data_IF_298523851738
#
_entry.id   IF_298523851738
#
_cell.length_a   1.000
_cell.length_b   1.000
_cell.length_c   1.000
_cell.angle_alpha   90.00
_cell.angle_beta   90.00
_cell.angle_gamma   90.00
#
_symmetry.space_group_name_H-M   'P 1'
#
loop_
_entity.id
_entity.type
_entity.pdbx_description
1 polymer ?
#
# COMPACT_ATOMS: atom_id res chain seq x y z
N UNK A 1 -8.99 16.20 -6.16
CA UNK A 1 -8.90 17.40 -5.65
C UNK A 1 -8.27 17.02 -4.47
N UNK A 2 -7.99 17.93 -3.49
CA UNK A 2 -7.35 17.75 -2.11
C UNK A 2 -8.39 18.93 -1.49
N UNK A 3 -9.35 18.02 -0.87
CA UNK A 3 -10.50 18.33 -0.17
C UNK A 3 -10.60 17.59 1.16
N UNK A 4 -10.39 19.11 2.86
CA UNK A 4 -10.52 18.43 3.83
C UNK A 4 -11.52 17.62 3.95
N UNK A 5 -11.87 16.41 4.83
CA UNK A 5 -12.89 15.79 5.27
C UNK A 5 -12.25 15.26 7.04
N UNK A 6 -13.36 15.83 7.48
CA UNK A 6 -13.41 14.93 9.32
C UNK A 6 -14.29 13.43 8.97
N UNK A 7 -13.60 12.98 9.86
CA UNK A 7 -14.58 11.47 10.13
C UNK A 7 -14.42 11.11 11.56
N UNK A 8 -13.53 11.86 12.49
CA UNK A 8 -13.74 11.80 13.91
C UNK A 8 -13.72 13.10 14.60
N UNK A 9 -13.63 13.52 16.30
CA UNK A 9 -13.45 14.35 16.66
C UNK A 9 -11.88 15.04 16.17
N UNK A 10 -10.88 13.81 16.11
CA UNK A 10 -9.24 14.39 16.33
C UNK A 10 -8.99 13.46 14.84
N UNK A 11 -9.77 13.03 13.63
CA UNK A 11 -9.11 12.16 12.57
C UNK A 11 -9.83 13.22 11.29
N UNK A 12 -9.35 13.67 10.58
CA UNK A 12 -9.38 13.79 9.24
C UNK A 12 -8.77 13.64 8.27
N UNK A 13 -9.14 13.55 6.79
CA UNK A 13 -8.22 13.15 5.82
C UNK A 13 -8.08 14.11 4.43
N UNK A 14 -7.49 14.28 3.34
CA UNK A 14 -7.28 14.93 2.38
C UNK A 14 -7.68 13.74 1.44
N UNK A 15 -8.96 14.00 0.76
CA UNK A 15 -9.52 13.44 -0.50
C UNK A 15 -8.33 13.84 -1.84
N UNK A 16 -7.42 12.42 -1.50
CA UNK A 16 -6.74 12.65 -3.22
C UNK A 16 -6.41 11.19 -3.60
N UNK A 17 -5.71 11.01 -4.81
CA UNK A 17 -5.62 9.72 -5.34
C UNK A 17 -5.42 8.54 -4.46
N UNK A 18 -4.19 8.76 -3.43
CA UNK A 18 -4.14 7.74 -2.09
C UNK A 18 -4.46 8.72 -1.23
N UNK A 19 -5.28 8.71 0.07
CA UNK A 19 -5.94 9.71 1.36
C UNK A 19 -4.71 9.99 2.15
N UNK A 20 -4.62 11.28 2.31
CA UNK A 20 -3.27 11.53 3.14
C UNK A 20 -4.25 11.68 4.57
N UNK A 21 -3.94 10.55 5.80
CA UNK A 21 -4.60 11.20 7.22
C UNK A 21 -3.92 12.42 7.67
N UNK A 22 -4.49 13.02 8.72
CA UNK A 22 -4.26 14.05 9.52
C UNK A 22 -5.09 13.41 10.89
N UNK A 23 -4.34 13.35 11.76
CA UNK A 23 -4.74 13.04 13.84
C UNK A 23 -4.11 14.74 14.01
N UNK A 24 -5.28 15.00 14.59
CA UNK A 24 -5.07 16.65 15.38
C UNK A 24 -5.69 16.25 16.49
N UNK A 25 -4.49 16.29 17.64
CA UNK A 25 -4.65 15.78 18.94
C UNK A 25 -5.65 17.11 19.74
N UNK A 26 -6.41 16.93 20.97
CA UNK A 26 -7.36 17.35 21.44
C UNK A 26 -6.89 19.32 21.95
N UNK A 27 -7.58 20.16 21.49
CA UNK A 27 -7.43 21.04 21.51
C UNK A 27 -5.68 21.53 20.79
N UNK A 28 -5.12 20.92 19.64
CA UNK A 28 -3.95 21.27 19.36
C UNK A 28 -3.78 22.01 17.78
N UNK A 29 -3.31 23.01 17.52
CA UNK A 29 -2.71 23.58 16.21
C UNK A 29 -1.57 22.58 15.83
N UNK A 30 -0.97 22.01 16.51
CA UNK A 30 0.05 20.63 15.72
C UNK A 30 -0.76 19.53 15.59
N UNK A 31 -0.26 18.76 14.30
CA UNK A 31 -1.39 17.86 13.88
C UNK A 31 -0.14 16.64 12.91
N UNK A 32 -0.29 15.40 13.52
CA UNK A 32 0.53 14.81 12.51
C UNK A 32 0.04 13.97 10.67
N UNK A 33 0.82 14.08 10.01
CA UNK A 33 -0.03 13.43 8.80
C UNK A 33 0.15 12.06 8.90
N UNK A 34 -0.75 11.00 8.26
CA UNK A 34 -0.45 9.93 8.17
C UNK A 34 -0.48 9.57 6.59
N UNK A 35 0.52 9.48 6.05
CA UNK A 35 1.20 9.15 4.77
C UNK A 35 1.53 10.54 4.10
N UNK A 36 1.85 10.72 2.98
CA UNK A 36 1.74 12.13 2.40
C UNK A 36 1.28 12.38 0.89
N UNK A 37 1.10 11.31 0.52
CA UNK A 37 0.76 11.17 -1.24
C UNK A 37 1.97 11.26 -2.06
N UNK A 38 1.47 11.07 -3.01
CA UNK A 38 1.95 10.76 -4.15
C UNK A 38 3.82 11.48 -4.86
N UNK A 39 3.92 12.44 -4.70
CA UNK A 39 4.81 13.91 -4.87
C UNK A 39 4.87 15.03 -4.33
N UNK A 40 5.88 15.34 -4.52
CA UNK A 40 5.68 17.01 -4.02
C UNK A 40 4.74 17.84 -4.10
N UNK A 41 4.21 17.87 -4.85
CA UNK A 41 3.06 18.46 -5.56
C UNK A 41 1.74 18.26 -4.66
N UNK A 42 1.73 16.31 -4.22
CA UNK A 42 0.69 16.42 -3.31
C UNK A 42 1.32 17.20 -1.70
N UNK A 43 2.55 17.23 -1.50
CA UNK A 43 2.92 17.77 -0.49
C UNK A 43 2.39 19.37 -0.39
N UNK A 44 3.06 19.73 -1.22
CA UNK A 44 2.45 21.14 -1.32
C UNK A 44 1.20 21.43 -1.26
N UNK A 45 0.07 20.97 -1.81
CA UNK A 45 -1.13 20.82 -1.43
C UNK A 45 -1.84 20.43 0.37
N UNK A 46 -1.42 19.55 0.56
CA UNK A 46 -1.42 19.37 1.97
C UNK A 46 -0.95 20.20 2.84
N UNK A 47 0.26 20.74 2.52
CA UNK A 47 0.72 22.36 2.71
C UNK A 47 -0.01 23.31 3.17
N UNK A 48 -0.57 23.60 2.00
CA UNK A 48 -1.72 24.49 1.55
C UNK A 48 -2.83 24.42 2.59
N UNK A 49 -3.29 23.24 2.61
CA UNK A 49 -4.24 23.21 3.37
C UNK A 49 -4.11 23.47 4.83
N UNK A 50 -3.57 22.85 5.27
CA UNK A 50 -2.87 22.74 6.56
C UNK A 50 -2.71 24.03 7.22
N UNK A 51 -1.61 24.63 6.06
CA UNK A 51 -1.94 26.57 6.27
C UNK A 51 -2.91 26.92 6.35
N UNK A 52 -4.05 26.83 5.87
CA UNK A 52 -5.15 27.67 5.82
C UNK A 52 -6.54 27.10 7.21
N UNK A 53 -6.20 25.97 7.63
CA UNK A 53 -6.42 25.76 8.68
C UNK A 53 -5.94 26.22 10.30
N UNK A 54 -4.93 26.66 10.01
CA UNK A 54 -3.79 27.47 10.62
C UNK A 54 -3.25 26.18 11.56
N UNK A 55 -2.85 25.06 10.79
CA UNK A 55 -2.18 23.82 11.60
C UNK A 55 -0.83 23.68 11.42
N UNK A 56 0.27 23.24 11.89
CA UNK A 56 1.60 22.76 11.70
C UNK A 56 1.72 21.54 11.39
N UNK A 57 2.49 20.77 10.99
CA UNK A 57 2.78 19.54 10.40
C UNK A 57 4.22 19.17 11.99
N UNK A 58 3.65 18.29 12.89
CA UNK A 58 4.92 18.03 13.66
C UNK A 58 5.23 16.42 13.74
N UNK A 59 4.85 15.70 12.69
CA UNK A 59 5.58 14.48 12.00
C UNK A 59 4.81 13.95 10.83
N UNK A 60 5.63 13.13 10.18
CA UNK A 60 4.26 12.15 9.25
C UNK A 60 4.52 10.60 9.71
N UNK A 61 3.70 10.42 9.86
CA UNK A 61 3.60 8.54 9.85
C UNK A 61 3.34 7.54 8.51
N UNK A 62 4.17 7.12 8.66
CA UNK A 62 4.18 6.39 7.09
C UNK A 62 3.59 4.84 7.45
N UNK A 63 2.61 4.48 6.88
CA UNK A 63 1.71 3.14 6.71
C UNK A 63 2.69 2.11 6.16
N UNK A 64 3.28 2.58 4.64
CA UNK A 64 4.33 1.85 3.82
C UNK A 64 4.40 2.63 2.85
N UNK A 65 5.53 2.36 2.52
CA UNK A 65 6.90 2.95 1.35
C UNK A 65 6.35 3.10 -0.05
N UNK A 66 5.33 2.38 -0.45
CA UNK A 66 5.05 2.83 -1.83
C UNK A 66 4.89 4.12 -2.33
N UNK A 67 5.64 4.63 -3.77
CA UNK A 67 5.65 6.07 -3.79
C UNK A 67 4.71 7.31 -3.63
N UNK A 68 3.04 6.71 -3.68
CA UNK A 68 2.04 7.36 -3.63
C UNK A 68 1.44 7.61 -2.08
N UNK A 69 2.36 7.14 -1.12
CA UNK A 69 2.43 7.57 0.39
C UNK A 69 3.69 8.46 0.48
N UNK A 70 4.25 7.74 -0.02
CA UNK A 70 5.46 8.92 0.77
C UNK A 70 6.43 10.08 -0.16
N UNK A 71 5.93 10.20 -1.61
CA UNK A 71 6.47 11.31 -2.50
C UNK A 71 6.40 12.48 -2.10
N UNK A 72 5.35 13.19 -1.32
CA UNK A 72 5.33 14.05 -0.29
C UNK A 72 6.42 14.29 0.72
N UNK A 73 6.95 13.12 1.55
CA UNK A 73 7.55 13.14 2.86
C UNK A 73 9.05 14.54 2.67
N UNK A 74 9.55 14.15 1.67
CA UNK A 74 11.11 14.71 1.82
C UNK A 74 10.31 16.53 1.72
N UNK A 75 9.39 17.07 1.08
CA UNK A 75 9.22 18.33 0.63
C UNK A 75 8.40 18.61 1.91
N UNK A 76 7.56 17.87 2.60
CA UNK A 76 7.00 18.23 3.95
C UNK A 76 8.30 18.29 5.50
N UNK A 77 9.06 17.12 4.99
CA UNK A 77 10.01 17.38 6.07
C UNK A 77 10.71 18.58 6.24
N UNK A 78 11.60 19.11 5.35
CA UNK A 78 11.94 20.33 4.39
C UNK A 78 11.14 21.68 5.03
N UNK A 79 9.84 21.44 5.07
CA UNK A 79 9.01 22.71 5.35
C UNK A 79 8.72 22.50 6.90
N UNK A 80 8.57 21.95 7.50
CA UNK A 80 7.89 21.67 8.68
C UNK A 80 8.96 21.45 9.89
N UNK A 81 10.30 20.79 9.10
CA UNK A 81 11.22 20.88 10.26
C UNK A 81 10.64 19.29 10.99
N UNK A 82 10.27 18.52 10.36
CA UNK A 82 9.72 17.04 11.59
C UNK A 82 10.11 15.93 10.66
N UNK A 83 9.74 15.25 12.20
CA UNK A 83 10.18 13.68 11.52
C UNK A 83 9.37 12.97 10.80
N UNK A 84 9.91 11.80 10.18
CA UNK A 84 9.31 11.28 9.38
C UNK A 84 9.28 9.95 10.09
N UNK A 85 8.63 9.25 10.49
CA UNK A 85 7.77 8.16 11.12
C UNK A 85 7.80 6.66 10.64
N UNK A 86 9.19 5.45 10.34
CA UNK A 86 8.86 4.53 9.27
C UNK A 86 9.54 3.52 10.17
N UNK A 87 8.66 1.90 10.57
CA UNK A 87 9.31 1.09 10.75
C UNK A 87 9.87 -0.35 9.74
N UNK A 88 11.00 -0.40 10.24
CA UNK A 88 11.47 -1.77 9.59
C UNK A 88 11.89 -1.63 8.07
N UNK A 89 11.66 -2.27 7.39
CA UNK A 89 11.79 -2.35 5.80
C UNK A 89 11.18 -1.08 4.80
N UNK A 90 10.08 -0.78 5.33
CA UNK A 90 9.33 0.28 5.20
C UNK A 90 10.20 1.91 5.45
N UNK A 91 10.95 1.96 6.73
CA UNK A 91 12.19 3.07 7.07
C UNK A 91 13.01 2.66 5.77
N UNK A 92 13.67 2.12 5.44
CA UNK A 92 14.95 1.46 4.70
C UNK A 92 14.38 2.14 3.31
N UNK A 93 12.94 1.92 2.79
CA UNK A 93 12.79 2.04 1.37
C UNK A 93 12.21 3.39 0.70
N UNK A 94 11.64 3.62 2.24
CA UNK A 94 11.11 5.23 2.34
C UNK A 94 12.50 6.36 2.27
N UNK A 95 13.77 6.03 2.95
CA UNK A 95 15.17 6.16 3.09
C UNK A 95 15.97 6.26 1.81
N UNK A 96 15.84 5.18 0.81
CA UNK A 96 16.23 4.53 0.13
C UNK A 96 15.11 4.12 -1.21
N UNK A 97 14.67 5.20 -1.79
CA UNK A 97 13.55 4.76 -2.30
C UNK A 97 13.89 4.16 -4.17
N UNK A 98 15.04 3.98 -4.63
CA UNK A 98 15.60 3.17 -5.26
C UNK A 98 15.15 1.63 -5.55
N UNK A 99 15.57 1.28 -4.17
CA UNK A 99 15.02 -0.37 -4.03
C UNK A 99 13.28 -0.30 -4.52
N UNK A 100 12.24 0.39 -3.78
CA UNK A 100 10.85 -0.20 -4.75
C UNK A 100 11.52 -0.86 -6.44
N UNK A 101 11.41 0.02 -7.27
CA UNK A 101 11.36 0.09 -9.24
C UNK A 101 12.50 -1.82 -8.68
N UNK A 102 14.50 -1.07 -8.25
CA UNK A 102 14.82 -2.17 -8.09
C UNK A 102 14.58 -4.22 -7.58
N UNK A 103 13.43 -4.06 -6.61
CA UNK A 103 12.79 -5.09 -6.05
C UNK A 103 11.64 -5.47 -7.22
N UNK A 104 10.72 -4.52 -7.57
CA UNK A 104 9.77 -4.86 -8.67
C UNK A 104 10.56 -5.90 -9.58
N UNK A 105 11.33 -5.01 -10.41
CA UNK A 105 12.35 -5.46 -11.51
C UNK A 105 13.18 -6.52 -11.23
N UNK A 106 13.38 -6.93 -10.08
CA UNK A 106 14.50 -8.35 -9.86
C UNK A 106 16.23 -7.59 -10.40
N UNK A 107 16.21 -6.24 -10.52
CA UNK A 107 17.54 -5.91 -10.22
C UNK A 107 17.57 -4.59 -10.63
N UNK A 108 18.93 -3.97 -11.45
CA UNK A 108 18.84 -2.66 -11.90
C UNK A 108 18.12 -2.12 -12.78
N UNK A 109 16.89 -1.45 -12.31
CA UNK A 109 15.54 -0.76 -13.01
C UNK A 109 16.00 -0.28 -14.14
N UNK A 110 15.40 0.01 -15.55
CA UNK A 110 15.85 0.73 -16.79
C UNK A 110 14.73 1.71 -16.70
N UNK A 111 15.27 3.19 -17.55
CA UNK A 111 14.97 4.19 -17.01
C UNK A 111 13.16 4.76 -16.75
N UNK A 112 12.36 3.97 -17.68
CA UNK A 112 11.04 4.20 -17.82
C UNK A 112 10.59 3.92 -16.15
N UNK A 113 11.29 2.60 -15.47
CA UNK A 113 10.60 2.19 -14.12
C UNK A 113 11.39 3.43 -13.05
N UNK A 114 12.17 3.94 -13.07
CA UNK A 114 12.82 5.22 -12.90
C UNK A 114 11.97 6.69 -12.07
N UNK A 115 10.72 6.41 -12.09
CA UNK A 115 9.71 7.53 -11.79
C UNK A 115 9.21 7.96 -10.82
N UNK A 116 8.48 9.09 -10.65
CA UNK A 116 7.66 9.36 -9.40
C UNK A 116 6.44 8.48 -8.95
N UNK A 117 6.12 7.59 -9.56
CA UNK A 117 5.39 6.48 -9.25
C UNK A 117 5.79 5.37 -8.47
N UNK A 118 7.01 4.98 -8.77
CA UNK A 118 7.56 3.83 -8.93
C UNK A 118 8.59 4.10 -7.87
N UNK A 119 9.10 5.37 -7.51
CA UNK A 119 10.37 5.91 -6.63
C UNK A 119 9.99 7.50 -6.10
N UNK A 120 9.78 7.65 -4.70
CA UNK A 120 9.38 8.90 -4.59
C UNK A 120 11.12 9.42 -4.39
N UNK A 121 10.84 10.84 -3.52
CA UNK A 121 12.30 11.27 -3.65
C UNK A 121 12.82 11.23 -1.79
N UNK A 122 14.43 10.71 -1.25
CA UNK A 122 15.12 10.33 -0.40
C UNK A 122 14.32 11.27 0.78
N UNK A 123 14.19 10.74 2.03
CA UNK A 123 13.72 11.46 3.04
C UNK A 123 14.64 10.49 4.29
N UNK A 124 14.97 11.81 5.29
CA UNK A 124 15.73 11.23 6.72
C UNK A 124 14.21 10.80 7.37
N UNK A 125 14.55 9.12 8.03
CA UNK A 125 13.37 8.75 8.51
C UNK A 125 13.62 8.01 10.19
N UNK A 126 13.37 7.86 10.94
CA UNK A 126 13.09 7.41 12.53
C UNK A 126 12.12 6.69 12.38
N UNK A 127 12.40 5.82 13.23
CA UNK A 127 11.92 4.53 13.42
C UNK A 127 10.77 4.76 14.37
N UNK A 128 9.75 3.89 14.66
CA UNK A 128 8.22 4.21 15.42
C UNK A 128 8.91 4.57 17.20
N UNK A 129 9.57 3.71 17.46
CA UNK A 129 10.10 4.10 19.34
C UNK A 129 10.55 4.94 19.21
N UNK A 130 11.05 6.40 18.43
CA UNK A 130 11.31 7.66 18.95
C UNK A 130 10.46 8.52 19.31
N UNK A 131 10.93 8.93 20.80
CA UNK A 131 9.65 10.08 22.10
C UNK A 131 9.24 11.21 21.14
N UNK A 132 9.24 11.38 19.88
CA UNK A 132 8.39 12.22 19.10
C UNK A 132 7.46 11.78 18.38
N UNK A 133 7.22 10.27 18.64
CA UNK A 133 5.88 9.73 17.98
C UNK A 133 5.09 9.98 19.07
N UNK A 134 3.74 10.35 18.37
CA UNK A 134 2.43 9.85 19.30
C UNK A 134 2.02 9.17 19.83
N UNK A 135 2.38 9.03 21.69
CA UNK A 135 2.19 7.61 22.23
C UNK A 135 0.62 7.12 22.38
N UNK A 136 -0.44 8.15 22.14
CA UNK A 136 -1.76 7.84 22.11
C UNK A 136 -1.95 7.03 21.02
N UNK A 137 -1.59 7.21 19.83
CA UNK A 137 -1.42 6.40 18.49
C UNK A 137 -1.25 4.99 18.87
N UNK A 138 -1.77 4.11 18.25
CA UNK A 138 -1.78 2.59 18.00
C UNK A 138 -1.20 2.42 16.74
N UNK A 139 -0.03 1.30 16.46
CA UNK A 139 0.36 1.06 15.52
C UNK A 139 -0.17 -0.38 15.58
N UNK A 140 -1.10 -0.45 13.92
CA UNK A 140 -1.65 -2.06 13.54
C UNK A 140 -0.81 -2.53 12.52
N UNK A 141 -0.02 -3.46 13.29
CA UNK A 141 0.40 -4.28 12.07
C UNK A 141 -0.61 -4.96 10.55
N UNK A 142 -0.42 -4.70 9.69
CA UNK A 142 -1.39 -4.95 8.44
C UNK A 142 -0.77 -5.43 7.31
N UNK A 143 -0.13 -6.61 7.49
CA UNK A 143 1.02 -7.12 6.42
C UNK A 143 0.23 -7.59 5.22
N UNK A 144 0.77 -7.59 3.87
CA UNK A 144 0.57 -8.77 2.90
C UNK A 144 0.88 -7.57 1.43
N UNK A 145 0.04 -6.19 1.93
CA UNK A 145 0.19 -5.49 0.55
C UNK A 145 1.53 -4.81 0.24
N UNK A 146 2.68 -4.68 1.44
CA UNK A 146 3.77 -4.28 1.00
C UNK A 146 4.71 -5.22 2.31
N UNK A 147 6.28 -4.63 2.58
CA UNK A 147 6.91 -5.62 3.27
C UNK A 147 6.34 -5.99 4.71
N UNK A 148 6.29 -4.45 5.28
CA UNK A 148 6.03 -4.36 7.26
C UNK A 148 4.88 -3.34 7.08
N UNK A 149 4.13 -3.25 6.09
CA UNK A 149 2.50 -2.20 6.09
C UNK A 149 2.32 -2.44 7.74
N UNK A 150 1.70 -1.12 7.82
CA UNK A 150 1.00 -0.89 9.58
C UNK A 150 0.07 0.06 9.04
N UNK A 151 -0.85 0.35 9.85
CA UNK A 151 -1.76 1.32 9.69
C UNK A 151 -1.82 2.15 11.41
N UNK A 152 -3.02 2.89 11.52
CA UNK A 152 -2.76 3.80 12.78
C UNK A 152 -4.10 3.92 13.30
N UNK A 153 -4.61 3.23 14.48
CA UNK A 153 -5.69 3.59 15.15
C UNK A 153 -5.60 4.75 16.53
N UNK A 154 -6.66 5.85 16.19
CA UNK A 154 -6.36 6.96 16.39
C UNK A 154 -6.52 6.85 17.93
N UNK A 155 -6.81 8.15 19.35
CA UNK A 155 -7.31 7.79 20.28
C UNK A 155 -9.00 8.36 19.95
N UNK A 156 -9.37 8.87 18.96
CA UNK A 156 -11.03 8.65 18.82
C UNK A 156 -12.05 7.63 18.14
N UNK A 157 -10.87 6.38 17.91
CA UNK A 157 -11.58 5.32 18.16
C UNK A 157 -11.34 5.04 15.78
N UNK A 158 -11.13 5.96 15.38
CA UNK A 158 -10.65 6.13 13.68
C UNK A 158 -9.32 5.32 13.56
N UNK A 159 -9.81 4.36 12.38
CA UNK A 159 -8.00 3.01 11.87
C UNK A 159 -7.79 4.26 10.44
N UNK A 160 -6.90 4.15 10.10
CA UNK A 160 -6.20 4.85 8.80
C UNK A 160 -5.35 3.01 8.29
N UNK A 161 -5.92 2.38 7.46
CA UNK A 161 -5.64 0.94 7.43
C UNK A 161 -4.93 0.98 5.98
N UNK A 162 -4.48 2.32 5.38
CA UNK A 162 -3.62 1.76 4.53
C UNK A 162 -4.28 1.12 3.39
N UNK A 163 -3.30 0.32 2.48
CA UNK A 163 -3.54 -0.09 0.99
C UNK A 163 -4.02 -1.47 1.64
N UNK A 164 -4.70 -1.76 3.02
CA UNK A 164 -5.27 -3.19 3.24
C UNK A 164 -5.89 -3.65 2.33
N UNK A 165 -7.37 -2.85 1.49
CA UNK A 165 -7.79 -3.31 0.63
C UNK A 165 -8.28 -2.04 -0.59
N UNK A 166 -9.17 -2.61 -1.45
CA UNK A 166 -9.23 -1.63 -2.67
C UNK A 166 -10.49 -1.32 -2.50
N UNK A 167 -11.35 -0.59 -3.16
CA UNK A 167 -12.69 -0.32 -3.56
C UNK A 167 -12.86 -1.19 -4.49
N UNK A 168 -14.39 -1.43 -4.70
CA UNK A 168 -15.08 -2.19 -6.07
C UNK A 168 -14.88 -1.77 -6.84
N UNK A 169 -14.61 -0.30 -7.31
CA UNK A 169 -14.16 0.09 -8.44
C UNK A 169 -13.04 -0.04 -9.23
N UNK A 170 -11.89 0.04 -7.73
CA UNK A 170 -10.50 -0.41 -8.43
C UNK A 170 -10.08 -1.31 -8.65
N UNK A 171 -10.56 -2.73 -8.16
CA UNK A 171 -10.98 -4.00 -7.97
C UNK A 171 -11.04 -4.40 -9.68
N UNK A 172 -12.55 -3.48 -9.69
CA UNK A 172 -13.27 -3.85 -11.21
C UNK A 172 -12.43 -3.55 -12.42
N UNK A 173 -11.61 -2.00 -12.08
CA UNK A 173 -10.60 -1.38 -12.99
C UNK A 173 -9.52 -2.23 -13.51
N UNK A 174 -8.72 -2.02 -12.29
CA UNK A 174 -7.15 -2.85 -12.72
C UNK A 174 -7.19 -4.30 -12.24
N UNK A 175 -8.12 -5.43 -11.70
CA UNK A 175 -8.31 -6.69 -11.96
C UNK A 175 -6.70 -7.14 -10.73
N UNK A 176 -6.08 -6.91 -11.17
CA UNK A 176 -4.72 -7.67 -10.44
C UNK A 176 -4.13 -6.52 -9.80
N UNK A 177 -4.65 -5.96 -8.11
CA UNK A 177 -3.94 -5.23 -7.52
C UNK A 177 -2.28 -5.71 -7.18
N UNK A 178 -1.30 -4.48 -6.63
CA UNK A 178 -0.55 -5.52 -6.17
C UNK A 178 -0.55 -6.07 -4.81
N UNK A 179 0.06 -6.88 -4.24
CA UNK A 179 -0.07 -7.80 -3.17
C UNK A 179 1.61 -8.71 -3.39
N UNK A 180 2.40 -8.21 -2.14
CA UNK A 180 3.57 -8.82 -2.10
C UNK A 180 3.55 -10.09 -1.07
N UNK A 181 2.54 -10.39 -0.16
CA UNK A 181 2.52 -11.48 0.74
C UNK A 181 1.13 -11.68 0.46
N UNK A 182 0.64 -13.03 -0.72
CA UNK A 182 -0.95 -13.50 -0.23
C UNK A 182 -1.34 -13.61 0.65
N UNK A 183 -0.44 -14.68 1.11
CA UNK A 183 -1.28 -15.20 2.51
C UNK A 183 -1.62 -14.21 3.52
N UNK A 184 -0.75 -13.29 4.01
CA UNK A 184 -0.47 -12.24 4.61
C UNK A 184 -1.76 -11.73 4.19
N UNK A 185 -1.66 -11.40 3.16
CA UNK A 185 -2.92 -10.21 2.71
C UNK A 185 -4.02 -10.43 3.06
N UNK A 186 -4.51 -12.03 2.65
CA UNK A 186 -5.61 -12.64 2.79
C UNK A 186 -6.44 -12.89 4.54
N UNK A 187 -4.73 -12.95 5.54
CA UNK A 187 -5.41 -13.28 6.48
C UNK A 187 -5.19 -11.89 7.50
N UNK A 188 -4.79 -10.45 6.78
CA UNK A 188 -4.90 -9.20 6.90
C UNK A 188 -6.23 -8.99 6.74
N UNK A 189 -6.88 -9.27 5.69
CA UNK A 189 -8.08 -9.35 5.35
C UNK A 189 -9.40 -9.76 6.35
N UNK A 190 -8.85 -10.67 6.55
CA UNK A 190 -10.12 -11.39 7.74
C UNK A 190 -9.98 -11.06 8.87
N UNK A 191 -8.74 -10.59 9.28
CA UNK A 191 -8.86 -9.97 10.79
C UNK A 191 -9.17 -8.72 10.89
N UNK A 192 -9.69 -7.64 9.95
CA UNK A 192 -9.37 -6.25 9.38
C UNK A 192 -10.86 -5.77 10.82
N UNK A 193 -12.17 -6.67 9.72
CA UNK A 193 -13.22 -6.39 10.91
C UNK A 193 -12.91 -6.38 12.38
N UNK A 194 -12.36 -7.41 13.33
CA UNK A 194 -11.95 -7.66 14.31
C UNK A 194 -10.74 -6.34 14.83
N UNK A 195 -10.77 -5.90 14.32
CA UNK A 195 -10.00 -4.57 14.72
C UNK A 195 -10.82 -3.53 15.91
N UNK A 196 -11.83 -3.66 15.85
CA UNK A 196 -12.92 -2.66 16.63
C UNK A 196 -13.05 -1.32 16.78
N UNK A 197 -11.82 -0.80 15.33
CA UNK A 197 -12.26 0.35 15.31
C UNK A 197 -14.05 1.03 14.45
N UNK A 198 -14.22 2.25 15.49
CA UNK A 198 -15.41 2.96 14.98
C UNK A 198 -15.34 3.48 13.37
N UNK A 199 -14.20 3.97 12.75
CA UNK A 199 -14.42 4.12 11.25
C UNK A 199 -13.17 3.67 10.92
N UNK A 200 -13.03 2.71 9.84
CA UNK A 200 -12.14 2.52 8.99
C UNK A 200 -11.76 3.56 7.85
N UNK A 201 -10.88 4.11 7.25
CA UNK A 201 -10.33 5.27 6.61
C UNK A 201 -9.08 4.47 6.10
N UNK A 202 -9.19 3.37 4.57
CA UNK A 202 -8.71 2.93 3.45
C UNK A 202 -8.11 3.92 3.03
N UNK A 203 -6.76 3.96 2.45
CA UNK A 203 -6.23 4.62 1.50
C UNK A 203 -6.88 5.29 -0.21
N UNK A 204 -7.31 3.70 -0.72
CA UNK A 204 -7.98 3.83 -2.10
C UNK A 204 -9.44 3.67 -2.15
N UNK A 205 -10.27 3.64 -1.03
CA UNK A 205 -11.51 3.37 -1.01
C UNK A 205 -12.45 4.47 0.24
N UNK A 206 -13.45 4.35 -0.08
CA UNK A 206 -14.49 4.98 1.07
C UNK A 206 -14.33 4.84 2.41
N UNK A 207 -14.02 5.70 3.29
CA UNK A 207 -14.34 5.53 4.73
C UNK A 207 -15.45 4.87 5.38
N UNK A 208 -15.77 3.91 6.50
CA UNK A 208 -16.50 2.95 6.56
C UNK A 208 -16.48 2.59 8.30
N UNK A 209 -17.84 2.81 8.56
CA UNK A 209 -18.03 1.74 10.09
C UNK A 209 -17.81 0.30 10.13
N UNK A 210 -18.59 -0.09 8.99
CA UNK A 210 -18.51 -1.68 8.95
C UNK A 210 -17.77 -1.73 7.79
N UNK A 211 -16.18 -2.06 8.10
CA UNK A 211 -15.24 -3.13 7.04
C UNK A 211 -15.36 -4.25 6.69
N UNK A 212 -16.33 -5.09 7.03
CA UNK A 212 -16.60 -6.53 6.45
C UNK A 212 -16.89 -6.40 5.05
N UNK A 213 -17.83 -6.22 4.55
CA UNK A 213 -18.52 -6.07 3.08
C UNK A 213 -17.29 -6.05 1.85
N UNK A 214 -16.36 -4.57 2.20
CA UNK A 214 -15.31 -4.31 1.42
C UNK A 214 -14.06 -5.48 1.14
N UNK A 215 -13.96 -5.61 3.19
CA UNK A 215 -12.97 -6.97 3.04
C UNK A 215 -13.35 -8.30 2.16
N UNK A 216 -14.78 -8.70 2.27
CA UNK A 216 -14.81 -10.27 1.63
C UNK A 216 -14.81 -9.61 -0.12
N UNK A 217 -15.49 -8.50 -0.88
CA UNK A 217 -14.85 -8.45 -1.68
C UNK A 217 -13.30 -8.41 -2.35
N UNK A 218 -12.55 -8.13 -1.02
CA UNK A 218 -11.06 -8.13 -1.61
C UNK A 218 -10.56 -9.66 -1.38
N UNK A 219 -11.16 -10.01 -0.62
CA UNK A 219 -10.85 -11.73 -0.71
C UNK A 219 -11.28 -12.50 -1.90
N UNK A 220 -12.55 -12.28 -1.94
CA UNK A 220 -13.17 -12.87 -3.53
C UNK A 220 -12.93 -12.66 -4.63
N UNK A 221 -11.44 -11.54 -4.62
CA UNK A 221 -11.05 -10.76 -6.32
C UNK A 221 -9.54 -11.24 -5.88
N UNK A 222 -9.11 -11.97 -4.74
CA UNK A 222 -7.92 -12.43 -4.49
C UNK A 222 -7.65 -13.71 -4.40
N UNK A 223 -8.66 -14.51 -4.50
CA UNK A 223 -8.97 -15.78 -4.59
C UNK A 223 -9.18 -16.14 -6.00
N UNK A 224 -10.39 -15.02 -6.64
CA UNK A 224 -10.43 -15.28 -8.14
C UNK A 224 -8.90 -15.22 -9.06
N UNK A 225 -8.31 -14.03 -8.56
CA UNK A 225 -6.92 -14.36 -9.37
C UNK A 225 -6.58 -15.84 -8.96
N UNK A 226 -6.19 -16.53 -7.63
CA UNK A 226 -5.64 -17.69 -7.58
C UNK A 226 -6.00 -19.05 -8.38
N UNK A 227 -7.20 -18.83 -8.49
CA UNK A 227 -8.29 -19.92 -9.31
C UNK A 227 -7.63 -19.81 -10.84
N UNK A 228 -7.41 -18.50 -11.24
CA UNK A 228 -7.35 -18.41 -12.58
C UNK A 228 -5.81 -18.86 -12.99
N UNK A 229 -4.74 -18.56 -11.99
CA UNK A 229 -4.01 -18.83 -12.06
C UNK A 229 -3.64 -20.05 -11.73
N UNK A 230 -3.99 -21.31 -11.19
CA UNK A 230 -4.02 -22.46 -10.79
C UNK A 230 -4.44 -23.28 -12.69
N UNK A 231 -5.75 -22.37 -13.34
CA UNK A 231 -6.30 -23.17 -13.79
C UNK A 231 -5.34 -22.82 -15.41
N UNK A 232 -4.27 -21.80 -15.93
CA UNK A 232 -3.39 -21.92 -16.33
C UNK A 232 -1.79 -22.63 -16.45
N UNK A 233 -1.87 -23.04 -14.98
CA UNK A 233 -0.86 -23.88 -14.85
C UNK A 233 -1.53 -25.75 -14.68
N UNK A 234 -2.40 -25.85 -15.72
CA UNK A 234 -2.89 -26.94 -15.69
C UNK A 234 -2.16 -28.33 -16.66
N UNK A 235 -1.84 -27.41 -17.75
CA UNK A 235 -0.81 -28.56 -18.36
C UNK A 235 0.57 -28.00 -18.22
N UNK A 236 1.04 -27.30 -17.62
CA UNK A 236 2.21 -26.45 -17.24
C UNK A 236 2.68 -25.23 -18.44
N UNK A 237 3.16 -23.80 -17.44
CA UNK A 237 3.38 -22.96 -17.69
C UNK A 237 4.74 -22.27 -17.39
N UNK A 238 5.67 -21.25 -18.34
CA UNK A 238 6.37 -20.86 -17.44
C UNK A 238 5.75 -19.00 -16.98
N UNK A 239 6.54 -18.39 -16.37
CA UNK A 239 5.61 -17.40 -15.65
C UNK A 239 5.39 -16.13 -16.57
N UNK A 240 6.27 -15.92 -17.47
CA UNK A 240 6.10 -14.93 -18.85
C UNK A 240 4.67 -15.21 -19.38
N UNK A 241 4.79 -16.56 -19.72
CA UNK A 241 2.79 -17.06 -20.30
C UNK A 241 2.06 -17.09 -19.79
N UNK A 242 2.22 -17.10 -18.35
CA UNK A 242 1.23 -17.01 -17.37
C UNK A 242 0.82 -15.51 -17.08
N UNK A 243 1.86 -14.82 -17.22
CA UNK A 243 1.77 -13.54 -17.20
C UNK A 243 0.93 -12.71 -18.50
N UNK A 244 1.60 -13.02 -19.61
CA UNK A 244 0.63 -12.77 -20.75
C UNK A 244 -0.65 -13.15 -20.96
N UNK A 245 -0.77 -14.44 -20.44
CA UNK A 245 -2.40 -15.14 -20.39
C UNK A 245 -3.71 -14.18 -19.54
N UNK A 246 -2.30 -13.56 -18.48
CA UNK A 246 -3.78 -13.21 -17.27
C UNK A 246 -3.75 -11.81 -17.98
N UNK A 247 -2.66 -10.76 -18.36
CA UNK A 247 -2.94 -9.72 -19.31
C UNK A 247 -4.31 -10.16 -20.49
N UNK A 248 -4.12 -10.86 -21.18
CA UNK A 248 -5.16 -11.18 -22.46
C UNK A 248 -6.47 -11.51 -21.90
N UNK A 249 -6.27 -12.57 -20.23
CA UNK A 249 -8.12 -13.03 -19.75
C UNK A 249 -8.91 -11.66 -19.26
N UNK A 250 -7.22 -10.96 -19.00
CA UNK A 250 -8.72 -9.35 -17.80
C UNK A 250 -8.67 -8.81 -19.06
N UNK A 251 -8.33 -8.49 -20.23
CA UNK A 251 -7.62 -7.39 -20.78
C UNK A 251 -7.04 -6.26 -20.40
N UNK A 252 -5.86 -6.22 -20.00
CA UNK A 252 -5.14 -5.57 -19.17
C UNK A 252 -4.07 -4.61 -20.33
N UNK A 253 -4.24 -3.61 -20.45
CA UNK A 253 -2.84 -3.00 -20.96
C UNK A 253 -1.42 -3.07 -20.64
N UNK A 254 -0.11 -3.62 -21.05
CA UNK A 254 0.89 -4.11 -20.86
C UNK A 254 1.78 -2.91 -20.76
N UNK A 255 1.97 -1.79 -19.51
CA UNK A 255 3.00 -0.92 -19.55
C UNK A 255 4.11 -0.87 -19.13
N UNK A 256 5.15 -0.72 -19.44
CA UNK A 256 6.59 -0.78 -18.21
C UNK A 256 5.55 -0.71 -16.80
N UNK A 257 5.19 -0.03 -15.99
CA UNK A 257 4.96 -0.16 -14.80
C UNK A 257 3.69 -1.08 -14.57
N UNK A 258 2.91 -1.27 -15.36
CA UNK A 258 2.03 -2.93 -15.21
C UNK A 258 3.21 -3.69 -14.90
N UNK A 259 4.03 -4.37 -15.97
CA UNK A 259 4.57 -5.20 -16.14
C UNK A 259 5.23 -5.86 -15.07
N UNK A 260 6.16 -5.10 -14.00
CA UNK A 260 6.24 -4.96 -12.66
C UNK A 260 6.03 -5.20 -11.58
N UNK A 261 4.56 -4.62 -11.40
CA UNK A 261 3.31 -4.80 -10.36
C UNK A 261 3.22 -5.69 -10.64
N UNK A 262 2.27 -5.90 -11.62
CA UNK A 262 1.31 -7.40 -12.09
C UNK A 262 2.68 -8.52 -12.01
N UNK A 263 3.43 -8.07 -12.74
CA UNK A 263 4.39 -9.40 -12.19
C UNK A 263 5.21 -9.52 -11.60
N UNK A 264 5.30 -8.64 -10.31
CA UNK A 264 5.37 -9.24 -9.02
C UNK A 264 4.90 -9.87 -8.49
N UNK A 265 3.56 -9.43 -8.14
CA UNK A 265 2.53 -9.58 -7.68
C UNK A 265 1.82 -11.29 -8.10
N UNK A 266 2.04 -11.53 -9.44
CA UNK A 266 2.06 -13.32 -9.66
C UNK A 266 3.55 -14.21 -9.04
N UNK A 267 4.23 -13.44 -9.30
CA UNK A 267 5.18 -14.66 -8.68
C UNK A 267 4.76 -14.68 -6.83
N UNK A 268 4.49 -13.48 -6.34
CA UNK A 268 3.47 -13.37 -5.03
C UNK A 268 2.45 -14.51 -4.78
N UNK A 269 1.49 -15.03 -5.98
CA UNK A 269 0.69 -16.28 -6.36
C UNK A 269 1.31 -17.34 -6.18
N UNK A 270 2.21 -17.19 -7.24
CA UNK A 270 2.92 -18.22 -8.04
C UNK A 270 3.44 -19.26 -6.06
N UNK A 271 4.27 -18.12 -5.60
CA UNK A 271 4.74 -18.59 -4.19
C UNK A 271 3.54 -19.19 -3.24
N UNK A 272 2.48 -18.47 -2.99
CA UNK A 272 1.22 -18.68 -2.01
C UNK A 272 0.82 -20.06 -2.66
N UNK A 273 0.41 -20.57 -3.79
CA UNK A 273 -0.08 -21.37 -4.26
C UNK A 273 0.96 -22.64 -3.93
N UNK A 274 2.32 -22.68 -4.46
CA UNK A 274 3.02 -23.62 -4.17
C UNK A 274 3.27 -24.07 -2.63
N UNK A 275 3.05 -22.95 -2.06
CA UNK A 275 3.23 -23.36 -0.34
C UNK A 275 1.89 -24.47 0.32
N UNK A 276 1.01 -23.80 -0.52
CA UNK A 276 -0.36 -24.15 -0.52
C UNK A 276 -0.46 -25.78 -0.40
N UNK A 277 0.39 -26.22 -1.87
CA UNK A 277 0.54 -27.40 -2.30
C UNK A 277 -0.79 -27.31 -3.32
N UNK A 278 -1.25 -26.40 -4.15
CA UNK A 278 -2.05 -25.97 -5.30
C UNK A 278 -1.14 -26.05 -6.62
N UNK A 279 0.27 -25.61 -6.11
CA UNK A 279 1.22 -26.00 -7.04
C UNK A 279 2.63 -26.19 -7.26
N UNK A 280 2.59 -27.26 -7.95
CA UNK A 280 4.52 -27.36 -8.00
C UNK A 280 5.36 -27.10 -9.25
N UNK A 281 6.29 -26.97 -8.93
CA UNK A 281 7.37 -26.11 -9.46
C UNK A 281 8.69 -27.04 -10.17
N UNK A 282 8.56 -26.95 -11.40
CA UNK A 282 9.59 -27.87 -12.10
C UNK A 282 11.02 -27.36 -12.84
N UNK A 283 12.27 -27.97 -12.73
CA UNK A 283 13.03 -27.11 -13.79
C UNK A 283 13.02 -28.36 -15.15
N UNK A 284 12.72 -27.90 -15.99
CA UNK A 284 12.75 -28.22 -17.70
C UNK A 284 13.05 -27.98 -18.31
N UNK A 285 14.02 -28.50 -19.33
CA UNK A 285 15.02 -27.63 -20.15
C UNK A 285 15.81 -26.53 -20.02
N UNK A 286 15.71 -26.11 -18.63
CA UNK A 286 16.29 -25.21 -18.22
C UNK A 286 15.09 -23.86 -18.11
N UNK A 287 14.21 -24.22 -18.21
CA UNK A 287 12.95 -23.68 -17.86
C UNK A 287 12.01 -23.52 -16.87
N UNK A 288 11.82 -22.24 -16.00
CA UNK A 288 11.21 -22.73 -14.57
C UNK A 288 9.74 -23.32 -15.13
N UNK A 289 9.25 -24.34 -15.21
CA UNK A 289 7.77 -24.92 -15.10
C UNK A 289 6.53 -24.77 -13.98
N UNK A 290 5.53 -24.23 -14.10
CA UNK A 290 4.03 -24.46 -13.03
C UNK A 290 3.53 -25.31 -13.17
N UNK A 291 2.90 -26.20 -12.72
CA UNK A 291 2.05 -27.04 -12.93
C UNK A 291 0.90 -27.36 -11.39
N UNK A 292 -0.19 -27.19 -11.93
CA UNK A 292 -1.41 -27.46 -11.09
C UNK A 292 -1.21 -29.00 -10.62
N UNK A 293 -1.36 -29.19 -9.15
CA UNK A 293 -1.29 -30.81 -8.41
C UNK A 293 -2.90 -30.41 -8.17
#
# INVERSE_FOLDING_TARGET
>A
MYELRQVGPQSYYLESPAKIGIYRPEGSDEVYLIDSGSDKDAGRRTRKELDAQGWRCRGILVTHSNADHVGGCAYLQKQYDCPVFAGGMEGAVTAYPEFEPAFLYGGFPYKELRHKFLMAQPCEVVPFEDERFPAEVKILPLPGHFFHQVGFLLPDGTAFIADCLSSQETIEKYRVGFVYDVAAYLDTLRKLPELGAKVYVPSHAAPAEDIAPLANINIAATEEIAEHIVAFCADGTTWEELLYNLFEDYGLEMTHQQYVLIGSTVRSYLSYLKESGRLEVRIEGKRVMWYAV
#
